data_IF_829101442932
#
_entry.id   IF_829101442932
#
_cell.length_a   1.000
_cell.length_b   1.000
_cell.length_c   1.000
_cell.angle_alpha   90.00
_cell.angle_beta   90.00
_cell.angle_gamma   90.00
#
_symmetry.space_group_name_H-M   'P 1'
#
loop_
_entity.id
_entity.type
_entity.pdbx_description
1 polymer ?
#
# COMPACT_ATOMS: atom_id res chain seq x y z
N UNK A 1 0.87 17.75 -6.80
CA UNK A 1 0.49 16.72 -6.17
C UNK A 1 0.76 15.16 -6.43
N UNK A 2 1.01 14.87 -5.03
CA UNK A 2 1.83 13.31 -5.01
C UNK A 2 1.49 12.51 -5.90
N UNK A 3 1.52 11.69 -6.65
CA UNK A 3 1.00 10.35 -6.93
C UNK A 3 1.57 9.29 -6.16
N UNK A 4 0.30 8.96 -5.42
CA UNK A 4 0.66 7.57 -4.25
C UNK A 4 -0.20 6.91 -5.06
N UNK A 5 0.22 5.61 -5.15
CA UNK A 5 0.08 4.07 -5.58
C UNK A 5 -0.11 2.96 -4.14
N UNK A 6 -1.87 2.72 -3.79
CA UNK A 6 -2.15 1.64 -2.98
C UNK A 6 -1.88 0.27 -3.52
N UNK A 7 -1.56 -0.34 -2.81
CA UNK A 7 -0.95 -1.37 -3.28
C UNK A 7 -1.84 -3.17 -2.50
N UNK A 8 -3.40 -2.03 -2.63
CA UNK A 8 -4.69 -3.01 -2.32
C UNK A 8 -5.67 -2.07 -3.20
N UNK A 9 -6.58 -2.30 -2.88
CA UNK A 9 -8.37 -2.16 -3.55
C UNK A 9 -8.85 -1.79 -2.29
N UNK A 10 -8.67 -2.47 -1.47
CA UNK A 10 -9.74 -2.39 0.25
C UNK A 10 -9.85 -0.91 0.34
N UNK A 11 -10.84 -0.32 0.57
CA UNK A 11 -11.26 0.75 0.30
C UNK A 11 -11.06 1.57 1.74
N UNK A 12 -11.00 0.44 2.84
CA UNK A 12 -10.66 0.76 4.19
C UNK A 12 -9.07 2.09 4.16
N UNK A 13 -8.17 0.66 3.56
CA UNK A 13 -6.79 0.78 3.83
C UNK A 13 -6.62 2.03 2.66
N UNK A 14 -7.49 2.20 2.00
CA UNK A 14 -6.93 3.21 0.57
C UNK A 14 -7.35 4.91 1.24
N UNK A 15 -8.55 5.08 2.34
CA UNK A 15 -8.69 5.84 3.23
C UNK A 15 -7.78 6.34 4.07
N UNK A 16 -7.36 5.31 4.83
CA UNK A 16 -6.26 5.08 5.82
C UNK A 16 -4.86 6.08 5.33
N UNK A 17 -4.77 5.61 3.74
CA UNK A 17 -3.52 6.17 3.02
C UNK A 17 -4.05 7.76 2.96
N UNK A 18 -4.82 7.97 2.23
CA UNK A 18 -5.32 8.99 1.62
C UNK A 18 -5.55 10.19 2.97
N UNK A 19 -5.79 9.79 4.25
CA UNK A 19 -6.24 10.41 5.20
C UNK A 19 -4.69 10.69 5.55
N UNK A 20 -4.24 9.78 5.69
CA UNK A 20 -2.48 10.39 6.35
C UNK A 20 -1.45 11.21 5.53
N UNK A 21 -1.94 11.26 3.83
CA UNK A 21 -0.74 11.65 3.23
C UNK A 21 -1.44 13.33 3.33
N UNK A 22 -2.77 13.52 3.38
CA UNK A 22 -3.53 14.97 3.79
C UNK A 22 -3.05 15.14 4.88
N UNK A 23 -2.67 14.37 6.08
CA UNK A 23 -2.66 15.22 7.59
C UNK A 23 -1.57 15.73 7.32
N UNK A 24 0.00 14.77 6.46
CA UNK A 24 1.24 15.01 6.80
C UNK A 24 1.56 16.13 5.35
N UNK A 25 0.84 16.62 4.32
CA UNK A 25 1.23 16.83 2.72
C UNK A 25 0.14 18.23 2.93
N UNK A 26 -0.99 18.15 3.25
CA UNK A 26 -1.76 19.18 3.35
C UNK A 26 -2.88 18.43 2.58
N UNK A 27 -4.47 18.99 2.47
CA UNK A 27 -5.70 18.88 1.85
C UNK A 27 -5.35 19.10 0.23
N UNK A 28 -5.81 18.07 -0.42
CA UNK A 28 -5.61 18.09 -1.52
C UNK A 28 -4.09 17.94 -2.54
N UNK A 29 -3.36 17.36 -1.35
CA UNK A 29 -1.89 17.32 -2.13
C UNK A 29 -1.57 15.92 -2.84
N UNK A 30 -2.25 14.83 -2.55
CA UNK A 30 -1.89 13.77 -3.53
C UNK A 30 -3.39 13.34 -3.99
N UNK A 31 -2.94 12.26 -5.03
CA UNK A 31 -4.04 11.33 -5.66
C UNK A 31 -3.43 10.17 -5.63
N UNK A 32 -4.50 8.94 -5.27
CA UNK A 32 -4.46 7.49 -5.16
C UNK A 32 -5.13 6.48 -6.31
N UNK A 33 -3.77 6.41 -6.61
CA UNK A 33 -4.00 4.88 -7.61
C UNK A 33 -3.92 3.50 -7.17
N UNK A 34 -5.08 2.86 -6.89
CA UNK A 34 -5.37 1.63 -6.42
C UNK A 34 -4.74 0.79 -7.51
N UNK A 35 -4.08 -0.47 -6.69
CA UNK A 35 -3.42 -1.48 -7.79
C UNK A 35 -3.66 -2.73 -7.05
N UNK A 36 -4.23 -3.67 -7.84
CA UNK A 36 -4.72 -4.83 -7.17
C UNK A 36 -2.87 -5.74 -7.66
N UNK A 37 -2.00 -6.30 -6.69
CA UNK A 37 -0.79 -6.61 -6.23
C UNK A 37 -0.67 -7.60 -5.02
N UNK A 38 -0.40 -9.30 -6.22
CA UNK A 38 -0.12 -10.50 -5.65
C UNK A 38 1.26 -10.04 -4.07
N UNK A 39 0.44 -10.69 -2.70
CA UNK A 39 1.68 -10.52 -1.52
C UNK A 39 2.93 -11.86 -1.56
N UNK A 40 2.59 -12.83 -2.62
CA UNK A 40 3.45 -13.79 -3.08
C UNK A 40 3.89 -14.87 -1.12
N UNK A 41 2.58 -14.15 -0.32
CA UNK A 41 2.73 -14.97 1.00
C UNK A 41 1.29 -15.39 1.34
N UNK A 42 0.63 -16.33 1.96
CA UNK A 42 -0.72 -16.76 2.40
C UNK A 42 -1.98 -15.24 2.71
N UNK A 43 -2.68 -15.39 2.34
CA UNK A 43 -3.67 -13.99 3.05
C UNK A 43 -3.69 -13.79 4.27
N UNK A 44 -3.04 -15.02 5.02
CA UNK A 44 -3.05 -14.69 6.64
C UNK A 44 -1.84 -15.43 7.04
N UNK A 45 -0.92 -14.10 6.92
CA UNK A 45 0.39 -14.30 7.48
C UNK A 45 0.29 -14.80 9.06
N UNK A 46 1.10 -15.95 9.12
CA UNK A 46 1.49 -15.85 10.97
C UNK A 46 2.62 -15.51 11.00
N UNK A 47 3.04 -15.02 12.09
CA UNK A 47 4.12 -14.23 12.11
C UNK A 47 4.90 -12.97 12.24
N UNK A 48 5.20 -12.28 12.36
CA UNK A 48 5.58 -10.74 12.40
C UNK A 48 6.31 -10.55 10.90
N UNK A 49 7.09 -11.81 10.96
CA UNK A 49 8.17 -11.71 9.95
C UNK A 49 7.43 -12.03 8.48
N UNK A 50 6.42 -12.87 8.53
CA UNK A 50 5.59 -12.96 6.87
C UNK A 50 4.54 -12.21 6.70
N UNK A 51 4.08 -11.30 8.00
CA UNK A 51 3.60 -9.88 7.40
C UNK A 51 4.36 -9.35 7.03
N UNK A 52 5.62 -8.74 7.41
CA UNK A 52 5.91 -8.04 6.66
C UNK A 52 6.63 -7.84 5.44
N UNK A 53 6.96 -9.60 4.85
CA UNK A 53 7.50 -9.97 3.63
C UNK A 53 6.61 -9.93 2.74
N UNK A 54 4.89 -9.81 3.26
CA UNK A 54 3.85 -9.92 2.58
C UNK A 54 3.66 -8.28 2.09
N UNK A 55 3.60 -7.39 2.99
CA UNK A 55 3.87 -6.17 2.60
C UNK A 55 4.52 -5.18 1.86
N UNK A 56 5.92 -5.95 1.85
CA UNK A 56 7.72 -5.62 0.72
C UNK A 56 7.17 -6.15 -0.70
N UNK A 57 6.26 -7.27 -0.42
CA UNK A 57 6.09 -7.98 -2.21
C UNK A 57 5.19 -6.80 -2.98
N UNK A 58 3.81 -6.63 -2.28
CA UNK A 58 3.07 -5.79 -2.93
C UNK A 58 3.62 -4.30 -3.11
N UNK A 59 4.47 -3.93 -2.19
CA UNK A 59 5.20 -2.91 -2.34
C UNK A 59 6.08 -3.00 -3.81
N UNK A 60 6.91 -3.69 -4.08
CA UNK A 60 7.68 -4.36 -5.18
C UNK A 60 6.95 -4.52 -6.47
N UNK A 61 5.72 -5.63 -6.34
CA UNK A 61 4.55 -5.46 -7.29
C UNK A 61 4.19 -4.33 -7.86
N UNK A 62 3.94 -3.44 -6.96
CA UNK A 62 2.96 -2.21 -7.11
C UNK A 62 3.70 -1.09 -8.18
N UNK A 63 5.33 -1.14 -7.34
CA UNK A 63 6.16 -0.67 -8.38
C UNK A 63 6.35 -0.72 -9.74
N UNK A 64 6.59 -2.17 -9.74
CA UNK A 64 6.98 -2.90 -11.29
C UNK A 64 5.75 -2.50 -12.55
N UNK A 65 4.27 -2.41 -11.61
CA UNK A 65 3.14 -2.21 -12.73
C UNK A 65 2.78 -0.54 -12.63
N UNK A 66 3.33 -0.14 -11.91
CA UNK A 66 3.66 1.41 -11.84
C UNK A 66 4.69 2.34 -10.91
N UNK A 67 5.76 2.40 -12.03
CA UNK A 67 6.87 2.87 -11.90
C UNK A 67 6.98 3.93 -11.88
N UNK A 68 6.08 5.08 -12.12
CA UNK A 68 6.39 6.69 -12.42
C UNK A 68 5.44 6.87 -11.08
N UNK A 69 5.04 6.59 -10.25
CA UNK A 69 4.44 7.19 -9.05
C UNK A 69 5.70 7.69 -7.85
N UNK A 70 5.51 8.81 -7.01
CA UNK A 70 6.43 9.43 -6.02
C UNK A 70 5.78 8.43 -4.77
N UNK A 71 5.40 7.88 -5.01
CA UNK A 71 4.87 6.88 -3.28
C UNK A 71 4.21 5.25 -3.70
N UNK A 72 4.65 4.34 -2.99
CA UNK A 72 3.91 3.67 -3.21
C UNK A 72 3.46 2.49 -1.33
N UNK A 73 2.05 2.04 -1.66
CA UNK A 73 2.10 2.27 0.06
C UNK A 73 1.49 0.53 0.12
N UNK A 74 1.72 -0.62 0.93
CA UNK A 74 1.26 -1.89 1.23
C UNK A 74 0.36 -1.36 2.52
N UNK A 75 -0.38 -2.22 3.21
CA UNK A 75 -0.79 -2.59 4.68
C UNK A 75 -1.61 -4.02 4.53
N UNK A 76 -0.50 -4.47 5.31
CA UNK A 76 -0.67 -5.87 5.58
C UNK A 76 -0.90 -6.22 6.46
N UNK A 77 -2.20 -6.69 7.19
CA UNK A 77 -2.48 -7.58 8.48
C UNK A 77 -2.07 -9.31 8.17
N UNK A 78 -1.56 -9.51 9.87
CA UNK A 78 -1.04 -10.76 9.89
C UNK A 78 -0.86 -10.93 12.04
N UNK A 79 -1.30 -12.05 11.73
CA UNK A 79 -1.38 -12.33 13.30
C UNK A 79 0.22 -12.78 13.69
N UNK A 80 0.27 -12.96 14.95
CA UNK A 80 1.66 -13.12 15.89
C UNK A 80 0.94 -13.50 17.30
#
# INVERSE_FOLDING_TARGET
MHHVVSATTNPAKIQAILRAFEEIFGEGSCHIDAVGVESGVPEQPFGSEETRAGARNRVANAKAAAPDADFWVAIEAGID
#
